data_IF_335184530189
#
_entry.id   IF_335184530189
#
_cell.length_a   1.000
_cell.length_b   1.000
_cell.length_c   1.000
_cell.angle_alpha   90.00
_cell.angle_beta   90.00
_cell.angle_gamma   90.00
#
_symmetry.space_group_name_H-M   'P 1'
#
loop_
_entity.id
_entity.type
_entity.pdbx_description
1 polymer ?
#
# COMPACT_ATOMS: atom_id res chain seq x y z
N UNK A 1 8.96 0.54 10.56
CA UNK A 1 8.19 0.59 9.08
C UNK A 1 8.57 -1.26 8.75
N UNK A 2 7.94 -2.16 8.70
CA UNK A 2 8.14 -3.67 8.41
C UNK A 2 8.13 -3.38 6.81
N UNK A 3 9.79 -3.84 6.51
CA UNK A 3 10.12 -3.31 4.93
C UNK A 3 9.89 -4.80 4.82
N UNK A 4 10.18 -6.27 4.95
CA UNK A 4 10.15 -7.15 5.17
C UNK A 4 8.57 -7.70 4.34
N UNK A 5 7.63 -6.83 4.97
CA UNK A 5 6.29 -7.20 4.52
C UNK A 5 6.16 -6.72 2.80
N UNK A 6 7.11 -5.88 2.57
CA UNK A 6 6.99 -5.22 1.21
C UNK A 6 7.38 -6.72 0.15
N UNK A 7 8.26 -7.86 0.26
CA UNK A 7 8.66 -8.70 -0.37
C UNK A 7 7.05 -9.50 -0.58
N UNK A 8 6.12 -9.90 0.85
CA UNK A 8 5.38 -10.40 0.39
C UNK A 8 4.00 -10.41 0.04
N UNK A 9 3.91 -9.01 -0.05
CA UNK A 9 2.87 -8.25 -1.12
C UNK A 9 3.44 -7.71 -2.16
N UNK A 10 4.70 -8.60 -2.72
CA UNK A 10 4.85 -7.91 -4.25
C UNK A 10 4.22 -8.42 -5.05
N UNK A 11 3.95 -9.82 -5.07
CA UNK A 11 3.22 -10.76 -6.15
C UNK A 11 1.66 -10.11 -5.88
N UNK A 12 1.22 -9.79 -4.97
CA UNK A 12 -0.34 -9.74 -4.80
C UNK A 12 -1.20 -8.36 -5.17
N UNK A 13 0.39 -6.79 -4.91
CA UNK A 13 -0.13 -5.57 -5.76
C UNK A 13 -0.94 -5.80 -6.75
N UNK A 14 -1.87 -4.71 -6.83
CA UNK A 14 -2.64 -4.63 -7.80
C UNK A 14 -1.61 -4.01 -9.28
N UNK A 15 -2.23 -4.93 -10.16
CA UNK A 15 -0.74 -5.12 -11.32
C UNK A 15 0.14 -3.62 -11.67
N UNK A 16 -1.00 -1.96 -11.56
CA UNK A 16 -0.43 -1.13 -12.00
C UNK A 16 0.47 -0.64 -10.81
N UNK A 17 0.66 -1.22 -9.24
CA UNK A 17 1.40 -0.52 -8.56
C UNK A 17 2.78 -1.99 -8.65
N UNK A 18 3.23 -2.95 -9.12
CA UNK A 18 3.70 -3.70 -9.17
C UNK A 18 5.52 -3.86 -9.39
N UNK A 19 5.45 -2.46 -10.26
CA UNK A 19 6.95 -1.87 -10.86
C UNK A 19 7.06 -0.55 -10.14
N UNK A 20 6.41 -0.22 -9.38
CA UNK A 20 6.75 1.04 -8.40
C UNK A 20 7.68 0.93 -7.43
N UNK A 21 8.62 1.67 -7.04
CA UNK A 21 9.04 1.37 -5.58
C UNK A 21 8.05 1.71 -4.35
N UNK A 22 8.36 0.84 -3.03
CA UNK A 22 7.34 1.28 -2.21
C UNK A 22 7.17 2.86 -1.99
N UNK A 23 7.93 3.57 -1.67
CA UNK A 23 7.80 5.14 -1.55
C UNK A 23 6.89 5.80 -2.49
N UNK A 24 6.98 5.43 -3.77
CA UNK A 24 5.89 5.84 -5.12
C UNK A 24 5.00 5.02 -4.98
N UNK A 25 4.66 3.98 -5.02
CA UNK A 25 3.61 3.63 -3.96
C UNK A 25 2.76 4.08 -2.76
N UNK A 26 3.34 4.41 -2.15
CA UNK A 26 2.97 5.40 -0.76
C UNK A 26 2.61 6.58 -1.29
N UNK A 27 3.37 7.28 -2.36
CA UNK A 27 2.97 8.80 -2.65
C UNK A 27 1.77 8.32 -3.76
N UNK A 28 1.51 7.69 -4.61
CA UNK A 28 0.40 7.40 -5.05
C UNK A 28 -0.93 6.98 -4.02
N UNK A 29 -0.24 6.39 -3.34
CA UNK A 29 -2.04 6.07 -2.13
C UNK A 29 -2.07 7.26 -1.47
N UNK A 30 -1.22 8.13 -1.19
CA UNK A 30 -1.09 9.04 0.12
C UNK A 30 -2.37 10.79 -1.07
N UNK A 31 -1.88 10.60 -2.22
CA UNK A 31 -2.68 11.25 -2.98
C UNK A 31 -4.22 10.91 -3.55
N UNK A 32 -4.56 9.45 -3.52
CA UNK A 32 -5.39 9.05 -4.02
C UNK A 32 -6.46 9.59 -2.91
N UNK A 33 -5.86 9.09 -1.71
CA UNK A 33 -6.19 9.38 -0.55
C UNK A 33 -6.76 10.89 0.08
N UNK A 34 -5.98 12.00 0.05
CA UNK A 34 -6.35 13.27 -0.36
C UNK A 34 -7.64 13.77 -1.33
N UNK A 35 -7.33 13.19 -2.29
CA UNK A 35 -8.80 13.44 -3.88
C UNK A 35 -9.92 13.07 -2.96
N UNK A 36 -9.83 11.41 -2.80
CA UNK A 36 -11.11 11.19 -2.28
C UNK A 36 -12.03 11.62 -0.38
N UNK A 37 -10.51 11.72 0.20
CA UNK A 37 -11.14 12.57 1.84
C UNK A 37 -11.44 13.48 1.27
N UNK A 38 -11.27 14.84 0.48
CA UNK A 38 -11.77 15.67 -0.08
C UNK A 38 -13.07 16.15 -0.70
N UNK A 39 -13.48 14.72 -1.66
CA UNK A 39 -14.44 14.33 -2.26
C UNK A 39 -16.18 13.78 -1.62
N UNK A 40 -15.33 13.26 -0.17
CA UNK A 40 -16.57 12.81 0.64
C UNK A 40 -16.89 13.95 1.49
N UNK A 41 -15.24 14.83 1.89
CA UNK A 41 -16.01 15.90 2.59
C UNK A 41 -16.67 16.97 1.72
N UNK A 42 -16.80 17.18 0.48
CA UNK A 42 -17.69 17.78 0.26
C UNK A 42 -19.14 17.18 -0.22
N UNK A 43 -18.94 15.75 -0.28
CA UNK A 43 -20.86 15.25 -0.58
C UNK A 43 -21.21 14.96 0.42
N UNK A 44 -20.59 14.93 1.66
CA UNK A 44 -21.37 14.70 2.90
C UNK A 44 -21.53 16.15 3.99
N UNK A 45 -20.72 17.18 3.67
CA UNK A 45 -20.74 18.21 4.65
C UNK A 45 -20.74 19.56 3.88
N UNK A 46 -21.96 20.04 4.35
CA UNK A 46 -22.51 21.55 3.85
C UNK A 46 -21.80 22.51 4.60
N UNK A 47 -20.39 22.51 4.25
CA UNK A 47 -19.75 23.88 5.13
C UNK A 47 -18.92 24.70 3.46
N UNK A 48 -18.95 25.85 3.65
CA UNK A 48 -18.09 26.53 3.22
C UNK A 48 -16.71 26.56 3.32
N UNK A 49 -16.18 25.49 4.06
CA UNK A 49 -14.47 25.46 4.50
C UNK A 49 -14.16 24.58 3.33
N UNK A 50 -14.78 23.47 2.99
CA UNK A 50 -14.57 22.22 2.38
C UNK A 50 -12.87 21.98 1.73
N UNK A 51 -12.65 22.70 0.45
CA UNK A 51 -11.37 23.40 0.06
C UNK A 51 -10.42 23.32 1.18
N UNK A 52 -10.60 23.99 2.68
CA UNK A 52 -9.20 23.81 3.47
C UNK A 52 -9.39 22.93 4.13
N UNK A 53 -10.09 21.49 4.24
CA UNK A 53 -9.81 20.63 5.15
C UNK A 53 -8.67 19.71 4.12
N UNK A 54 -7.65 19.39 5.30
CA UNK A 54 -6.52 18.58 4.50
C UNK A 54 -7.00 17.10 5.36
N UNK A 55 -7.40 16.12 4.29
CA UNK A 55 -6.52 14.60 5.07
C UNK A 55 -5.43 14.07 5.86
N UNK A 56 -4.31 15.16 5.43
CA UNK A 56 -3.45 15.08 5.82
C UNK A 56 -2.04 16.31 6.76
N UNK A 57 -0.81 16.19 6.49
CA UNK A 57 -0.24 17.26 7.78
C UNK A 57 0.10 18.15 6.24
N UNK A 58 -0.30 19.81 6.63
CA UNK A 58 0.34 20.67 6.23
C UNK A 58 2.10 20.44 4.91
N UNK A 59 2.77 20.54 5.70
CA UNK A 59 3.86 20.04 5.13
C UNK A 59 4.32 18.80 4.40
N UNK A 60 3.05 18.22 3.83
CA UNK A 60 3.40 16.89 3.31
C UNK A 60 3.79 15.49 3.98
N UNK A 61 3.70 14.17 3.85
CA UNK A 61 3.61 13.27 4.00
C UNK A 61 4.92 13.25 4.70
N UNK A 62 5.69 13.63 3.91
CA UNK A 62 7.36 13.24 4.74
C UNK A 62 8.22 14.09 5.65
N UNK A 63 6.96 14.92 6.14
CA UNK A 63 6.60 15.74 7.44
C UNK A 63 6.68 15.14 8.82
N UNK A 64 5.75 13.96 8.47
CA UNK A 64 5.50 13.81 9.75
C UNK A 64 5.43 11.58 9.46
N UNK A 65 6.38 11.26 10.33
CA UNK A 65 6.43 10.31 10.71
C UNK A 65 5.65 8.91 11.30
N UNK A 66 4.61 9.38 11.57
CA UNK A 66 3.21 9.05 12.19
C UNK A 66 2.09 8.85 11.34
N UNK A 67 1.75 9.89 10.64
CA UNK A 67 1.21 9.89 9.20
C UNK A 67 1.57 8.82 7.89
N UNK A 68 3.02 8.91 7.56
CA UNK A 68 3.97 8.19 6.84
C UNK A 68 3.22 7.03 6.71
N UNK A 69 3.77 6.43 8.21
CA UNK A 69 3.32 5.32 8.70
C UNK A 69 2.30 4.19 8.62
N UNK A 70 0.81 5.58 9.19
CA UNK A 70 -0.42 4.90 8.90
C UNK A 70 -0.43 4.67 7.35
N UNK A 71 -0.29 5.96 6.41
CA UNK A 71 -0.54 5.46 4.84
C UNK A 71 0.40 4.48 4.40
N UNK A 72 1.40 3.94 4.48
CA UNK A 72 2.44 2.85 4.42
C UNK A 72 1.46 1.55 4.91
N UNK A 73 1.20 1.46 5.82
CA UNK A 73 0.03 0.44 6.51
C UNK A 73 -0.87 0.12 5.70
N UNK A 74 -1.95 1.31 6.06
CA UNK A 74 -2.88 1.28 5.03
C UNK A 74 -3.09 0.61 3.47
N UNK A 75 -1.55 1.34 2.40
CA UNK A 75 -1.44 1.07 1.47
C UNK A 75 -0.73 -0.49 1.31
N UNK A 76 -0.02 -1.10 1.93
CA UNK A 76 0.67 -2.26 2.07
C UNK A 76 -0.51 -3.26 2.11
N UNK A 77 -1.81 -3.39 2.97
CA UNK A 77 -2.86 -3.74 3.17
C UNK A 77 -3.91 -3.47 1.71
N UNK A 78 -3.71 -2.32 1.55
CA UNK A 78 -4.58 -2.40 -0.18
C UNK A 78 -3.89 -3.52 -1.12
N UNK A 79 -2.56 -3.47 -1.02
CA UNK A 79 -1.30 -4.32 -1.97
C UNK A 79 -1.86 -5.58 -1.58
N UNK A 80 -1.97 -6.00 -0.62
CA UNK A 80 -1.98 -7.48 0.28
C UNK A 80 -3.54 -8.32 -0.27
N UNK A 81 -4.19 -7.23 -0.67
CA UNK A 81 -5.34 -7.81 -1.37
C UNK A 81 -5.81 -7.36 -3.23
N UNK A 82 -4.64 -7.02 -3.52
CA UNK A 82 -4.56 -6.73 -5.06
C UNK A 82 -5.82 -5.50 -5.34
N UNK A 83 -5.88 -4.52 -4.79
CA UNK A 83 -6.71 -3.79 -5.14
C UNK A 83 -6.17 -2.28 -5.74
N UNK A 84 -6.63 -1.71 -6.56
CA UNK A 84 -6.26 -0.64 -6.64
C UNK A 84 -6.71 0.43 -5.67
N UNK A 85 -5.99 1.46 -5.49
CA UNK A 85 -6.05 2.09 -4.56
C UNK A 85 -7.44 3.70 -4.18
N UNK A 86 -7.37 3.49 -5.37
CA UNK A 86 -8.95 4.91 -5.15
C UNK A 86 -9.95 3.78 -4.76
N UNK A 87 -10.08 2.50 -5.68
CA UNK A 87 -11.24 1.34 -4.88
C UNK A 87 -11.21 1.30 -3.48
N UNK A 88 -9.93 1.26 -3.12
CA UNK A 88 -10.13 0.39 -1.55
C UNK A 88 -10.45 1.75 -0.91
N UNK A 89 -9.64 2.71 -0.95
CA UNK A 89 -10.10 3.86 -0.51
C UNK A 89 -11.68 4.20 -0.51
N UNK A 90 -11.99 4.55 -1.54
CA UNK A 90 -13.48 5.14 -1.54
C UNK A 90 -14.39 4.19 -0.76
N UNK A 91 -14.53 2.75 -1.02
CA UNK A 91 -15.56 1.69 -0.83
C UNK A 91 -15.09 2.10 1.09
N UNK A 92 -13.69 2.11 1.94
CA UNK A 92 -13.58 2.14 3.37
C UNK A 92 -14.27 3.66 3.69
N UNK A 93 -14.14 4.78 2.73
CA UNK A 93 -14.73 5.70 3.51
C UNK A 93 -16.14 5.61 2.89
N UNK A 94 -16.95 5.68 2.25
CA UNK A 94 -18.62 5.43 1.87
C UNK A 94 -18.63 4.81 3.13
N UNK A 95 -18.35 3.57 3.36
CA UNK A 95 -18.70 2.70 4.35
C UNK A 95 -18.85 3.08 5.71
N UNK A 96 -17.62 3.66 5.94
CA UNK A 96 -17.48 4.76 7.48
C UNK A 96 -18.71 6.11 7.21
N UNK A 97 -18.95 6.61 6.19
CA UNK A 97 -19.81 7.34 6.13
C UNK A 97 -21.44 7.12 6.53
N UNK A 98 -21.60 5.80 5.30
CA UNK A 98 -23.04 5.13 5.60
C UNK A 98 -23.41 4.45 7.38
N UNK A 99 -22.31 4.26 7.82
CA UNK A 99 -21.97 4.08 9.39
C UNK A 99 -22.63 5.17 10.42
N UNK A 100 -22.76 6.33 9.57
CA UNK A 100 -23.12 7.22 10.32
C UNK A 100 -21.34 8.20 10.72
N UNK A 101 -20.44 7.65 10.31
CA UNK A 101 -18.80 8.93 10.49
C UNK A 101 -19.02 10.26 10.68
N UNK A 102 -18.97 10.93 12.04
CA UNK A 102 -18.67 12.20 11.89
C UNK A 102 -17.59 12.93 10.50
N UNK A 103 -17.22 12.19 10.21
CA UNK A 103 -15.82 12.83 9.17
C UNK A 103 -15.13 11.39 9.04
N UNK A 104 -14.69 11.21 7.94
CA UNK A 104 -14.15 10.30 7.21
C UNK A 104 -12.88 10.02 7.96
N UNK A 105 -12.68 8.43 7.30
CA UNK A 105 -11.76 7.64 8.06
C UNK A 105 -10.39 8.55 7.69
N UNK A 106 -9.31 8.23 8.86
CA UNK A 106 -8.07 8.41 8.64
C UNK A 106 -7.54 7.57 7.78
N UNK A 107 -5.88 7.42 7.47
CA UNK A 107 -5.60 6.52 6.41
C UNK A 107 -5.67 4.51 8.07
N UNK A 108 -5.11 5.19 8.51
CA UNK A 108 -5.00 3.71 9.67
C UNK A 108 -6.28 3.45 10.14
N UNK A 109 -7.48 4.20 10.17
CA UNK A 109 -9.02 3.63 10.00
C UNK A 109 -9.43 2.67 9.10
N UNK A 110 -8.83 2.98 7.83
CA UNK A 110 -9.75 2.26 6.56
C UNK A 110 -9.76 0.54 6.50
N UNK A 111 -8.65 0.13 7.09
CA UNK A 111 -8.51 -1.44 7.22
C UNK A 111 -9.76 -1.90 8.34
N UNK A 112 -10.38 -0.93 8.94
CA UNK A 112 -11.12 -1.36 10.54
C UNK A 112 -12.08 -1.09 10.13
N UNK A 113 -12.85 0.16 9.05
CA UNK A 113 -13.87 0.50 8.32
C UNK A 113 -15.01 -0.83 8.13
N UNK A 114 -14.35 -1.91 7.46
CA UNK A 114 -15.00 -2.54 6.58
C UNK A 114 -14.40 -4.39 6.66
N UNK A 115 -14.97 -5.14 6.76
CA UNK A 115 -14.51 -6.71 6.71
C UNK A 115 -14.14 -6.69 5.46
N UNK A 116 -12.77 -6.82 5.49
CA UNK A 116 -11.76 -6.99 4.44
C UNK A 116 -11.94 -7.90 3.16
N UNK A 117 -13.31 -9.36 3.45
CA UNK A 117 -14.06 -10.30 2.93
C UNK A 117 -15.14 -9.35 1.71
N UNK A 118 -15.76 -8.25 2.06
CA UNK A 118 -16.48 -7.21 1.94
C UNK A 118 -15.88 -6.56 1.09
N UNK A 119 -15.02 -5.81 1.25
CA UNK A 119 -14.56 -5.18 0.16
C UNK A 119 -13.97 -5.82 -0.88
N UNK A 120 -13.71 -7.03 -0.89
CA UNK A 120 -12.91 -8.27 -1.76
C UNK A 120 -14.31 -8.37 -2.87
N UNK A 121 -15.20 -8.39 -2.02
CA UNK A 121 -16.70 -9.04 -3.09
C UNK A 121 -17.01 -8.31 -3.76
N UNK A 122 -17.00 -7.22 -3.68
CA UNK A 122 -17.42 -5.96 -3.98
C UNK A 122 -16.48 -5.71 -5.20
N UNK A 123 -15.08 -5.62 -4.82
CA UNK A 123 -14.24 -5.86 -6.31
C UNK A 123 -14.63 -6.57 -7.29
N UNK A 124 -14.72 -8.16 -6.69
CA UNK A 124 -14.86 -8.91 -8.05
C UNK A 124 -16.34 -8.67 -8.41
N UNK A 125 -17.14 -8.03 -7.97
CA UNK A 125 -18.29 -7.80 -8.58
C UNK A 125 -18.25 -6.36 -9.39
N UNK A 126 -17.32 -5.56 -9.07
CA UNK A 126 -16.95 -4.13 -9.95
C UNK A 126 -15.69 -5.03 -11.32
N UNK A 127 -14.97 -5.51 -10.82
CA UNK A 127 -14.72 -6.57 -11.77
C UNK A 127 -14.92 -7.25 -13.36
N UNK A 128 -16.52 -7.42 -12.97
CA UNK A 128 -16.96 -8.29 -14.22
C UNK A 128 -17.74 -7.26 -14.83
N UNK A 129 -17.71 -5.67 -14.13
CA UNK A 129 -18.69 -4.59 -15.23
C UNK A 129 -17.71 -4.03 -15.97
N UNK A 130 -16.26 -4.05 -15.90
CA UNK A 130 -15.22 -3.15 -16.73
C UNK A 130 -14.02 -4.37 -17.31
N UNK A 131 -13.90 -3.84 -18.26
CA UNK A 131 -12.63 -4.41 -19.16
C UNK A 131 -11.53 -4.10 -17.97
N UNK A 132 -10.62 -4.40 -17.06
CA UNK A 132 -9.42 -3.65 -16.25
C UNK A 132 -8.13 -3.85 -16.41
N UNK A 133 -7.84 -3.33 -17.98
CA UNK A 133 -6.28 -3.96 -18.27
C UNK A 133 -5.51 -3.05 -17.59
N UNK A 134 -4.54 -3.74 -16.74
CA UNK A 134 -3.39 -2.49 -17.00
C UNK A 134 -2.71 -1.52 -18.40
N UNK A 135 -2.74 -0.29 -17.79
CA UNK A 135 -1.67 0.21 -19.07
C UNK A 135 -0.44 0.33 -19.03
N UNK A 136 0.32 -0.90 -17.93
CA UNK A 136 1.64 -0.21 -18.09
C UNK A 136 2.25 -0.85 -19.00
N UNK A 137 3.22 -0.12 -19.58
CA UNK A 137 3.89 -0.77 -20.97
C UNK A 137 4.59 -2.22 -20.40
N UNK A 138 5.09 -2.56 -18.86
CA UNK A 138 5.58 -3.46 -18.81
C UNK A 138 5.08 -5.16 -19.20
N UNK A 139 3.73 -4.77 -19.10
CA UNK A 139 2.53 -5.73 -19.38
C UNK A 139 2.23 -6.10 -21.09
N UNK A 140 2.87 -5.22 -21.48
CA UNK A 140 2.55 -5.54 -23.12
C UNK A 140 3.39 -6.62 -24.06
N UNK A 141 3.04 -7.21 -24.89
CA UNK A 141 3.54 -8.45 -25.19
C UNK A 141 5.08 -8.44 -25.97
N UNK A 142 5.24 -6.84 -26.70
CA UNK A 142 6.51 -6.22 -26.91
C UNK A 142 7.87 -6.28 -25.82
N UNK A 143 7.20 -6.16 -24.97
CA UNK A 143 7.82 -6.18 -23.31
C UNK A 143 7.74 -7.34 -22.92
N UNK A 144 7.12 -8.28 -23.26
CA UNK A 144 6.98 -9.66 -22.59
C UNK A 144 8.41 -10.29 -22.17
N UNK A 145 9.06 -10.89 -20.90
CA UNK A 145 10.42 -11.14 -21.18
C UNK A 145 9.71 -12.66 -20.04
N UNK A 146 8.49 -13.14 -19.73
CA UNK A 146 8.36 -13.92 -18.88
C UNK A 146 7.95 -13.93 -17.51
N UNK A 147 7.99 -12.77 -17.02
CA UNK A 147 8.03 -12.32 -15.17
C UNK A 147 6.86 -12.95 -14.79
N UNK A 148 6.78 -13.23 -13.65
CA UNK A 148 5.84 -13.95 -12.49
C UNK A 148 4.74 -12.88 -13.03
N UNK A 149 5.24 -11.85 -12.12
CA UNK A 149 3.84 -10.68 -12.76
C UNK A 149 3.47 -10.58 -13.92
N UNK A 150 4.06 -10.10 -15.13
CA UNK A 150 3.62 -10.39 -16.52
C UNK A 150 2.65 -11.82 -16.89
N UNK A 151 2.68 -12.93 -16.20
CA UNK A 151 2.22 -13.98 -16.43
C UNK A 151 0.63 -14.27 -15.77
N UNK A 152 1.08 -13.09 -14.29
CA UNK A 152 -0.09 -13.19 -13.84
C UNK A 152 -1.24 -12.26 -14.36
N UNK A 153 -0.60 -11.21 -14.38
CA UNK A 153 -1.50 -10.50 -15.49
C UNK A 153 -2.07 -10.70 -16.51
N UNK A 154 -1.41 -11.71 -17.68
CA UNK A 154 -2.23 -12.28 -18.97
C UNK A 154 -3.61 -13.55 -18.22
N UNK A 155 -3.22 -14.28 -17.10
CA UNK A 155 -4.23 -14.90 -16.37
C UNK A 155 -5.19 -13.96 -15.65
N UNK A 156 -4.90 -12.85 -14.96
CA UNK A 156 -5.97 -12.42 -14.89
C UNK A 156 -7.09 -11.81 -15.59
N UNK A 157 -6.06 -11.22 -17.24
CA UNK A 157 -6.89 -11.08 -18.35
C UNK A 157 -7.62 -11.44 -18.98
N UNK A 158 -7.52 -12.91 -18.98
CA UNK A 158 -7.84 -14.35 -19.49
C UNK A 158 -9.56 -14.68 -18.94
N UNK A 159 -8.84 -14.35 -17.41
CA UNK A 159 -9.84 -14.82 -16.07
C UNK A 159 -11.34 -13.67 -15.98
N UNK A 160 -10.77 -12.41 -16.28
CA UNK A 160 -11.64 -10.91 -16.91
C UNK A 160 -12.58 -11.47 -17.91
N UNK A 161 -11.69 -11.46 -18.71
CA UNK A 161 -12.35 -11.93 -20.11
C UNK A 161 -13.57 -12.64 -20.29
N UNK A 162 -12.86 -13.93 -19.90
CA UNK A 162 -14.32 -15.19 -19.61
C UNK A 162 -15.63 -14.91 -18.70
N UNK A 163 -15.02 -14.34 -17.08
CA UNK A 163 -15.77 -13.60 -16.70
C UNK A 163 -16.94 -12.92 -16.91
N UNK A 164 -17.09 -12.09 -17.86
CA UNK A 164 -17.98 -11.39 -19.22
C UNK A 164 -17.94 -12.20 -20.33
N UNK A 165 -18.00 -13.26 -20.33
CA UNK A 165 -19.07 -13.82 -21.37
C UNK A 165 -17.95 -14.08 -22.74
N UNK A 166 -16.89 -13.55 -22.89
CA UNK A 166 -15.87 -13.74 -23.54
C UNK A 166 -16.20 -12.91 -25.29
N UNK A 167 -16.63 -11.52 -24.61
CA UNK A 167 -17.29 -10.79 -25.45
C UNK A 167 -16.01 -10.26 -26.86
N UNK A 168 -16.18 -10.64 -27.99
CA UNK A 168 -15.19 -10.68 -29.03
C UNK A 168 -14.55 -9.13 -29.28
N UNK A 169 -15.26 -7.90 -29.10
CA UNK A 169 -14.66 -6.90 -29.19
C UNK A 169 -13.49 -6.48 -27.50
N UNK A 170 -14.19 -7.41 -26.54
CA UNK A 170 -13.28 -7.29 -25.65
C UNK A 170 -11.83 -8.05 -25.53
N UNK A 171 -12.19 -9.01 -26.10
CA UNK A 171 -11.05 -9.80 -26.95
C UNK A 171 -9.95 -8.93 -27.62
N UNK A 172 -10.48 -8.29 -28.69
CA UNK A 172 -9.94 -7.88 -29.68
C UNK A 172 -9.25 -6.77 -29.24
N UNK A 173 -9.86 -5.90 -28.08
CA UNK A 173 -9.32 -4.32 -27.22
C UNK A 173 -7.83 -5.32 -26.71
N UNK A 174 -8.17 -6.48 -26.14
CA UNK A 174 -6.89 -6.68 -24.79
C UNK A 174 -5.50 -7.16 -25.94
N UNK A 175 -6.21 -7.45 -26.98
CA UNK A 175 -5.03 -8.21 -28.38
C UNK A 175 -4.68 -7.74 -29.09
N UNK A 176 -4.96 -6.49 -29.70
CA UNK A 176 -5.08 -5.69 -30.56
C UNK A 176 -4.39 -4.46 -30.37
N UNK A 177 -5.46 -3.83 -29.39
CA UNK A 177 -5.32 -1.98 -28.98
C UNK A 177 -4.32 -2.29 -27.98
N UNK A 178 -4.63 -2.81 -26.54
CA UNK A 178 -4.26 -2.88 -25.41
C UNK A 178 -2.92 -3.74 -25.40
N UNK A 179 -2.53 -4.62 -26.38
CA UNK A 179 -1.53 -5.50 -26.77
C UNK A 179 -1.05 -6.26 -25.70
N UNK A 180 -2.14 -6.41 -24.53
CA UNK A 180 -1.73 -6.85 -23.02
C UNK A 180 -2.22 -8.50 -23.03
N UNK A 181 -2.28 -9.33 -24.43
CA UNK A 181 -3.01 -10.61 -24.48
C UNK A 181 -2.10 -11.14 -25.58
N UNK A 182 -1.53 -11.85 -26.39
CA UNK A 182 -0.65 -12.50 -26.95
C UNK A 182 -1.66 -13.43 -27.80
N UNK A 183 -1.91 -12.83 -29.12
CA UNK A 183 -3.06 -13.77 -30.12
C UNK A 183 -3.26 -15.43 -29.28
N UNK A 184 -1.80 -16.11 -29.38
CA UNK A 184 -1.81 -17.45 -29.23
C UNK A 184 -1.99 -17.89 -28.16
N UNK A 185 -1.99 -16.99 -27.03
CA UNK A 185 -2.85 -17.33 -25.71
C UNK A 185 -4.05 -17.08 -26.08
N UNK A 186 -4.60 -16.18 -26.74
CA UNK A 186 -5.99 -16.12 -26.51
C UNK A 186 -7.04 -17.08 -27.44
N UNK A 187 -5.96 -17.34 -28.87
CA UNK A 187 -6.92 -18.88 -29.62
C UNK A 187 -6.91 -19.85 -28.61
N UNK A 188 -5.84 -19.97 -27.47
CA UNK A 188 -5.83 -21.36 -26.91
C UNK A 188 -6.83 -21.00 -25.81
N UNK A 189 -7.52 -20.07 -25.39
CA UNK A 189 -8.50 -19.77 -23.99
C UNK A 189 -9.90 -19.43 -24.75
N UNK A 190 -9.84 -19.24 -25.68
CA UNK A 190 -11.27 -18.26 -26.45
C UNK A 190 -11.57 -19.56 -27.89
N UNK A 191 -13.05 -19.80 -28.05
CA UNK A 191 -13.52 -20.91 -28.97
C UNK A 191 -13.13 -20.09 -30.70
N UNK A 192 -12.81 -20.96 -31.73
CA UNK A 192 -12.51 -20.66 -33.07
C UNK A 192 -13.43 -20.24 -33.50
N UNK A 193 -14.48 -19.61 -33.18
CA UNK A 193 -15.70 -19.04 -33.24
C UNK A 193 -15.85 -17.38 -32.86
N UNK A 194 -15.73 -17.24 -31.53
CA UNK A 194 -15.11 -15.81 -31.14
C UNK A 194 -13.70 -15.64 -31.28
N UNK A 195 -12.99 -15.93 -31.66
CA UNK A 195 -11.54 -15.12 -32.20
C UNK A 195 -11.53 -15.09 -34.06
N UNK A 196 -12.87 -15.65 -34.78
CA UNK A 196 -13.27 -15.08 -36.12
C UNK A 196 -13.65 -14.06 -35.74
N UNK A 197 -14.58 -13.38 -35.14
CA UNK A 197 -15.23 -12.54 -34.74
C UNK A 197 -14.82 -11.62 -34.06
N UNK A 198 -13.27 -11.54 -33.37
CA UNK A 198 -12.28 -11.39 -32.68
C UNK A 198 -11.60 -10.05 -33.74
N UNK A 199 -11.04 -11.17 -34.51
CA UNK A 199 -10.34 -10.72 -35.79
C UNK A 199 -11.26 -9.48 -36.79
N UNK A 200 -12.57 -9.82 -36.80
CA UNK A 200 -13.20 -8.77 -37.59
C UNK A 200 -13.37 -7.68 -36.52
N UNK A 201 -13.76 -7.94 -35.33
CA UNK A 201 -14.06 -6.27 -34.71
C UNK A 201 -12.27 -5.35 -34.47
N UNK A 202 -10.95 -6.56 -34.81
CA UNK A 202 -10.21 -5.33 -34.41
C UNK A 202 -9.89 -4.52 -35.76
N UNK A 203 -10.72 -4.79 -36.91
CA UNK A 203 -10.61 -3.42 -37.88
C UNK A 203 -10.37 -2.49 -37.70
N UNK A 204 -9.68 -2.16 -37.57
CA UNK A 204 -9.71 -0.03 -37.59
C UNK A 204 -9.33 -0.01 -35.98
N UNK A 205 -8.80 -1.00 -35.12
CA UNK A 205 -7.82 -1.04 -33.73
C UNK A 205 -6.45 -0.66 -34.06
N UNK A 206 -6.31 0.61 -33.78
CA UNK A 206 -5.23 0.77 -33.61
C UNK A 206 -4.17 0.97 -32.13
N UNK A 207 -3.03 0.73 -32.16
CA UNK A 207 -2.37 0.61 -30.87
C UNK A 207 -1.03 1.49 -30.57
N UNK A 208 -1.36 2.22 -29.21
CA UNK A 208 -0.19 3.34 -29.26
C UNK A 208 1.29 2.29 -29.43
N UNK A 209 2.44 3.03 -30.34
CA UNK A 209 3.44 2.46 -29.88
C UNK A 209 3.79 2.65 -28.67
N UNK A 210 4.98 1.68 -28.06
CA UNK A 210 5.62 1.62 -26.18
C UNK A 210 6.86 2.30 -26.91
N UNK A 211 7.36 3.29 -25.58
CA UNK A 211 8.67 3.73 -25.36
C UNK A 211 9.46 2.33 -24.40
N UNK A 212 10.71 2.69 -25.54
CA UNK A 212 12.09 1.57 -24.77
C UNK A 212 11.90 1.83 -23.56
N UNK A 213 11.28 0.37 -22.96
CA UNK A 213 12.14 0.30 -21.47
C UNK A 213 13.32 -0.17 -20.95
N UNK A 214 13.77 0.06 -20.21
CA UNK A 214 14.74 -0.10 -19.85
C UNK A 214 14.67 -1.31 -18.52
N UNK A 215 15.72 -1.99 -18.31
CA UNK A 215 16.04 -3.17 -17.35
C UNK A 215 15.20 -2.70 -15.97
N UNK A 216 15.56 -1.59 -15.55
CA UNK A 216 15.45 -0.62 -14.35
C UNK A 216 13.43 -0.44 -14.45
N UNK A 217 13.10 -0.79 -15.41
CA UNK A 217 11.75 -0.32 -15.13
C UNK A 217 10.67 -1.96 -15.12
N UNK A 218 11.05 -2.48 -15.04
CA UNK A 218 11.16 -4.01 -14.52
C UNK A 218 11.29 -4.69 -13.00
N UNK A 219 11.99 -3.29 -12.15
CA UNK A 219 12.34 -3.65 -10.91
C UNK A 219 10.75 -4.41 -10.08
N UNK A 220 10.91 -5.70 -9.73
CA UNK A 220 10.03 -5.64 -8.37
C UNK A 220 10.01 -4.14 -7.49
N UNK A 221 8.49 -4.03 -6.69
CA UNK A 221 8.72 -3.09 -5.99
C UNK A 221 9.38 -3.68 -4.37
N UNK A 222 10.12 -4.47 -4.19
CA UNK A 222 10.89 -4.92 -3.43
C UNK A 222 12.37 -4.49 -3.61
N UNK A 223 12.21 -4.38 -4.99
CA UNK A 223 14.16 -4.89 -5.34
C UNK A 223 15.00 -3.65 -4.32
N UNK A 224 16.40 -4.62 -3.84
CA UNK A 224 17.11 -3.43 -2.83
C UNK A 224 16.47 -3.07 -1.70
N UNK A 225 15.38 -3.09 -1.38
CA UNK A 225 15.31 -2.53 0.14
C UNK A 225 15.26 -3.36 1.23
N UNK A 226 16.24 -2.98 2.19
CA UNK A 226 16.98 -3.25 3.49
C UNK A 226 15.65 -4.78 4.09
N UNK A 227 16.37 -5.83 3.94
CA UNK A 227 15.43 -6.84 5.09
C UNK A 227 14.19 -7.63 4.32
N UNK A 228 14.36 -7.39 2.97
CA UNK A 228 13.08 -7.31 1.61
C UNK A 228 14.03 -9.31 1.18
N UNK A 229 14.98 -8.82 0.72
CA UNK A 229 15.21 -10.01 0.08
C UNK A 229 15.53 -10.83 1.58
N UNK A 230 15.49 -12.47 0.63
CA UNK A 230 15.63 -13.58 2.03
C UNK A 230 15.85 -15.08 0.92
N UNK A 231 16.85 -15.54 0.40
CA UNK A 231 17.45 -16.42 -0.26
C UNK A 231 16.50 -17.82 -0.26
N UNK A 232 15.94 -17.96 1.01
CA UNK A 232 15.17 -19.06 1.39
C UNK A 232 13.44 -18.62 1.10
N UNK A 233 12.88 -17.47 0.85
CA UNK A 233 11.97 -17.25 0.43
C UNK A 233 11.68 -17.75 -1.23
N UNK A 234 10.47 -18.39 -1.22
CA UNK A 234 10.23 -18.87 -2.64
C UNK A 234 9.59 -17.80 -3.76
N UNK A 235 9.53 -16.51 -3.36
CA UNK A 235 9.42 -15.06 -4.21
C UNK A 235 10.89 -15.01 -4.60
N UNK A 236 11.60 -15.01 -4.01
CA UNK A 236 12.87 -14.04 -4.28
C UNK A 236 13.68 -15.17 -5.02
N UNK A 237 13.24 -16.52 -4.83
CA UNK A 237 13.94 -17.91 -5.86
C UNK A 237 13.25 -17.83 -7.18
N UNK A 238 12.47 -17.10 -7.43
CA UNK A 238 11.54 -17.26 -8.73
C UNK A 238 12.14 -15.34 -9.44
N UNK A 239 13.03 -14.88 -8.53
CA UNK A 239 12.64 -13.36 -9.05
C UNK A 239 13.82 -12.76 -10.37
N UNK A 240 13.94 -12.41 -11.15
CA UNK A 240 14.68 -12.56 -12.06
C UNK A 240 15.89 -11.44 -11.98
N UNK A 241 15.75 -10.46 -10.83
CA UNK A 241 16.61 -9.53 -10.69
C UNK A 241 17.38 -10.04 -9.20
N UNK A 242 17.38 -11.46 -8.59
CA UNK A 242 17.41 -11.86 -7.27
C UNK A 242 19.02 -11.53 -7.28
N UNK A 243 20.07 -12.07 -7.89
CA UNK A 243 21.30 -11.67 -7.53
C UNK A 243 21.74 -10.51 -7.52
N UNK A 244 21.13 -9.31 -8.60
CA UNK A 244 21.58 -7.83 -8.45
C UNK A 244 20.82 -7.48 -6.94
N UNK A 245 19.69 -7.64 -6.57
CA UNK A 245 18.86 -7.56 -5.28
C UNK A 245 19.34 -7.77 -4.23
N UNK A 246 20.44 -8.67 -3.53
CA UNK A 246 21.14 -8.64 -2.73
C UNK A 246 22.02 -7.97 -2.32
N UNK A 247 22.35 -7.48 -3.85
CA UNK A 247 24.16 -7.12 -3.79
C UNK A 247 23.65 -5.31 -3.43
N UNK A 248 22.52 -5.25 -4.31
CA UNK A 248 21.28 -3.35 -3.86
C UNK A 248 21.64 -3.56 -2.50
N UNK A 249 20.83 -4.46 -2.17
CA UNK A 249 20.56 -3.96 -0.82
C UNK A 249 21.59 -4.06 0.42
N UNK A 250 22.42 -4.97 0.57
CA UNK A 250 24.44 -4.75 1.15
C UNK A 250 24.56 -3.39 1.07
N UNK A 251 24.71 -2.78 -0.11
CA UNK A 251 25.02 -1.65 -0.56
C UNK A 251 24.22 -0.27 0.12
N UNK A 252 23.01 -0.65 -0.01
CA UNK A 252 21.93 0.31 1.01
C UNK A 252 22.27 0.38 2.20
N UNK A 253 22.32 -0.70 2.72
CA UNK A 253 22.61 -1.20 4.07
C UNK A 253 23.75 -0.57 4.57
N UNK A 254 24.54 -0.40 4.17
CA UNK A 254 25.96 0.06 4.21
C UNK A 254 26.05 1.57 4.68
N UNK A 255 25.58 2.38 3.22
CA UNK A 255 24.84 3.66 3.86
C UNK A 255 24.18 3.95 4.88
N UNK A 256 22.99 3.23 4.72
CA UNK A 256 22.05 3.57 6.31
C UNK A 256 22.97 3.42 7.37
N UNK A 257 23.96 2.25 7.70
CA UNK A 257 25.05 2.26 8.74
C UNK A 257 26.01 3.84 8.86
N UNK A 258 26.79 3.63 7.59
CA UNK A 258 27.46 4.86 7.58
C UNK A 258 26.31 6.27 7.92
N UNK A 259 25.18 6.47 7.36
CA UNK A 259 25.00 7.90 7.85
C UNK A 259 24.17 8.21 9.23
N UNK A 260 24.25 6.48 9.69
CA UNK A 260 23.15 6.70 11.06
C UNK A 260 23.57 6.28 12.25
N UNK A 261 24.65 5.55 12.07
CA UNK A 261 25.59 4.98 12.87
C UNK A 261 25.23 3.27 13.25
N UNK A 262 23.92 2.96 12.74
CA UNK A 262 23.22 1.56 12.82
C UNK A 262 22.39 0.97 11.56
N UNK A 263 21.85 -0.37 11.51
CA UNK A 263 21.37 -0.49 10.88
C UNK A 263 19.51 -0.03 11.01
N UNK A 264 19.35 -0.29 11.83
CA UNK A 264 17.92 0.19 12.27
C UNK A 264 17.89 1.08 13.58
N UNK A 265 18.09 2.48 12.50
CA UNK A 265 18.26 3.70 13.66
C UNK A 265 16.73 3.90 14.12
N UNK A 266 16.03 3.53 13.68
CA UNK A 266 14.29 3.87 14.34
C UNK A 266 14.07 2.67 15.32
N UNK A 267 14.10 1.73 15.12
CA UNK A 267 14.60 0.40 16.50
C UNK A 267 14.93 0.74 17.81
N UNK A 268 16.21 1.71 17.53
CA UNK A 268 17.27 1.96 18.57
C UNK A 268 16.56 3.03 19.26
N UNK A 269 15.82 4.22 18.75
CA UNK A 269 15.66 5.34 19.05
C UNK A 269 14.10 4.75 19.68
N UNK A 270 13.53 3.92 19.11
CA UNK A 270 12.22 3.53 19.90
C UNK A 270 12.69 2.70 21.30
N UNK A 271 14.09 1.81 21.20
CA UNK A 271 14.71 1.00 22.68
C UNK A 271 15.00 2.32 23.55
N UNK A 272 15.08 3.10 23.12
CA UNK A 272 15.76 4.01 23.55
C UNK A 272 14.85 5.11 24.57
N UNK A 273 13.93 5.73 23.66
CA UNK A 273 12.93 5.90 24.27
C UNK A 273 12.02 5.17 25.66
N UNK A 274 11.86 3.78 25.36
CA UNK A 274 11.19 2.55 26.25
C UNK A 274 12.02 3.04 27.38
N UNK A 275 13.67 2.81 26.95
CA UNK A 275 14.41 2.50 28.71
C UNK A 275 14.44 3.77 29.07
N UNK A 276 14.40 5.66 28.58
CA UNK A 276 14.16 6.49 29.06
C UNK A 276 12.75 6.62 30.21
N UNK A 277 11.47 5.62 29.26
CA UNK A 277 10.35 6.07 29.94
C UNK A 277 10.32 5.15 31.51
N UNK A 278 10.54 3.63 30.92
CA UNK A 278 11.10 3.16 32.00
C UNK A 278 11.96 3.00 33.64
N UNK A 279 13.08 4.37 32.90
CA UNK A 279 13.93 4.83 34.06
C UNK A 279 13.15 5.41 35.04
N UNK A 280 12.40 6.31 33.98
CA UNK A 280 11.77 7.58 34.66
C UNK A 280 10.45 6.90 36.03
N UNK A 281 9.53 5.60 35.58
CA UNK A 281 9.04 5.30 36.30
C UNK A 281 9.35 4.72 37.24
N UNK A 282 10.67 4.14 37.13
CA UNK A 282 11.41 3.85 38.53
C UNK A 282 12.04 4.68 38.96
N UNK A 283 11.97 5.47 38.66
CA UNK A 283 12.40 6.79 40.07
C UNK A 283 11.43 7.52 40.34
N UNK A 284 10.48 7.56 39.49
CA UNK A 284 8.99 8.03 40.68
C UNK A 284 8.91 7.07 41.66
N UNK A 285 8.63 5.75 41.21
CA UNK A 285 8.22 4.86 42.35
C UNK A 285 8.97 4.36 43.22
N UNK A 286 10.40 4.81 42.81
CA UNK A 286 11.85 5.14 43.89
C UNK A 286 11.74 6.07 44.93
N UNK A 287 11.18 7.13 44.42
CA UNK A 287 10.66 8.67 45.33
C UNK A 287 9.29 8.64 46.33
N UNK A 288 8.24 7.72 45.33
CA UNK A 288 6.98 7.49 46.20
C UNK A 288 7.62 6.20 47.18
N UNK A 289 8.27 5.52 47.18
CA UNK A 289 8.07 4.84 48.33
C UNK A 289 9.70 5.20 49.22
N UNK A 290 10.13 6.19 49.20
CA UNK A 290 10.82 7.08 50.19
C UNK A 290 9.82 7.78 51.21
N UNK A 291 9.06 6.86 52.53
CA UNK A 291 8.68 7.49 53.32
C UNK A 291 9.46 8.55 54.21
N UNK A 292 9.56 9.50 54.73
CA UNK A 292 10.45 10.13 55.93
C UNK A 292 11.25 11.18 55.61
N UNK A 293 11.35 12.42 55.17
CA UNK A 293 12.18 13.31 56.32
C UNK A 293 11.68 14.15 56.49
N UNK A 294 10.83 14.88 57.16
CA UNK A 294 9.76 15.78 58.21
C UNK A 294 8.43 15.83 58.88
N UNK A 295 8.60 14.89 59.93
CA UNK A 295 7.42 15.24 61.03
C UNK A 295 8.23 16.32 61.78
N UNK A 296 8.23 17.51 62.13
CA UNK A 296 8.61 18.26 62.76
C UNK A 296 7.58 18.29 64.20
N UNK A 297 8.28 18.05 65.47
CA UNK A 297 7.96 17.81 66.71
C UNK A 297 7.24 19.46 67.00
N UNK A 298 5.82 19.08 67.49
CA UNK A 298 5.21 19.59 67.94
C UNK A 298 5.23 19.77 69.56
N UNK A 299 5.83 20.62 70.11
CA UNK A 299 5.91 20.34 71.56
C UNK A 299 4.14 20.91 72.17
N UNK A 300 3.85 20.08 73.34
CA UNK A 300 2.79 20.56 74.30
C UNK A 300 2.52 21.42 74.99
N UNK A 301 2.56 22.52 74.64
CA UNK A 301 2.56 23.11 75.90
C UNK A 301 1.15 23.57 76.91
N UNK A 302 1.18 23.07 78.01
CA UNK A 302 0.64 23.33 78.78
C UNK A 302 -0.60 24.41 78.68
N UNK A 303 -2.23 24.08 79.52
CA UNK A 303 -3.14 24.44 79.70
C UNK A 303 -2.78 24.79 81.13
N UNK A 304 -3.12 26.31 81.13
CA UNK A 304 -3.51 26.79 82.78
C UNK A 304 -4.76 27.47 83.08
N UNK A 305 -5.58 27.28 83.58
CA UNK A 305 -6.81 27.34 83.65
C UNK A 305 -7.02 28.28 85.12
N UNK A 306 -7.47 29.41 85.07
CA UNK A 306 -8.78 30.23 86.09
C UNK A 306 -8.08 31.91 86.37
N UNK A 307 -9.49 32.25 85.69
CA UNK A 307 -10.91 32.89 86.63
C UNK A 307 -11.61 33.26 86.22
#
# INVERSE_FOLDING_TARGET
MRLKDERDVSSTKWFEYRFMSPIEATAAFYEAYRRLFREAWRKNFHAPDTELKRGGPAAGLWSNGREFNSVWRARQIADGLGLPYEFFIREAIEAAMRRGAKRPPRPNQLYNVLGMSEIHARWHEQSRSLPLFSKLPQYRVEAFQGLPAQIAHQTWVVDNLKARLGRPYAIAQACFEQRVLPLERAEAEFSAHQMEQVRYESAGMTATPIASLKPSDFWPSCFGLPHAHDDASPICAVCHVRDGCGKVETQVRAKVVERYGSERPRDDEKRAQVRARVARLRAERKAAASPGAGASEREPGSVMMKM
#
